data_IF_487988862479
#
_entry.id   IF_487988862479
#
_cell.length_a   1.000
_cell.length_b   1.000
_cell.length_c   1.000
_cell.angle_alpha   90.00
_cell.angle_beta   90.00
_cell.angle_gamma   90.00
#
_symmetry.space_group_name_H-M   'P 1'
#
loop_
_entity.id
_entity.type
_entity.pdbx_description
1 polymer ?
#
# COMPACT_ATOMS: atom_id res chain seq x y z
N UNK A 1 1.54 13.09 1.27
CA UNK A 1 1.06 12.14 2.41
C UNK A 1 -0.24 11.32 2.02
N UNK A 2 0.17 10.20 2.33
CA UNK A 2 -0.22 8.92 2.37
C UNK A 2 -1.15 8.03 2.63
N UNK A 3 -1.99 7.04 2.23
CA UNK A 3 -2.33 5.73 3.14
C UNK A 3 -2.30 4.30 2.28
N UNK A 4 -1.97 3.54 2.52
CA UNK A 4 -1.58 2.32 2.17
C UNK A 4 -2.86 1.36 3.10
N UNK A 5 -4.19 0.62 2.71
CA UNK A 5 -5.09 0.34 3.63
C UNK A 5 -4.81 -1.17 2.05
N UNK A 6 -4.60 -2.28 3.12
CA UNK A 6 -5.11 -3.81 2.93
C UNK A 6 -6.69 -3.88 3.66
N UNK A 7 -7.15 -4.36 2.41
CA UNK A 7 -8.71 -4.56 2.39
C UNK A 7 -8.68 -6.51 1.98
N UNK A 8 -9.86 -6.72 2.79
CA UNK A 8 -10.32 -8.04 1.71
C UNK A 8 -11.66 -7.79 1.40
N UNK A 9 -11.64 -8.52 0.64
CA UNK A 9 -12.80 -8.53 -0.45
C UNK A 9 -13.83 -9.23 0.36
N UNK A 10 -15.08 -8.73 0.82
CA UNK A 10 -16.44 -9.73 1.50
C UNK A 10 -16.61 -10.59 0.50
N UNK A 11 -16.38 -10.67 -0.73
CA UNK A 11 -17.08 -11.46 -1.56
C UNK A 11 -16.45 -12.94 -2.40
N UNK A 12 -14.91 -11.81 -2.25
CA UNK A 12 -14.23 -13.11 -2.85
C UNK A 12 -12.66 -13.44 -2.02
N UNK A 13 -13.08 -13.11 -0.81
CA UNK A 13 -12.08 -12.86 0.10
C UNK A 13 -10.60 -12.86 -0.57
N UNK A 14 -10.29 -12.14 -1.41
CA UNK A 14 -8.98 -11.76 -1.98
C UNK A 14 -8.39 -10.42 -1.03
N UNK A 15 -7.39 -10.40 -1.31
CA UNK A 15 -6.67 -9.51 -0.68
C UNK A 15 -7.04 -8.30 -2.18
N UNK A 16 -7.20 -6.83 -1.41
CA UNK A 16 -7.31 -5.69 -1.88
C UNK A 16 -5.92 -4.41 -2.05
N UNK A 17 -5.35 -4.02 -2.37
CA UNK A 17 -5.10 -2.69 -1.55
C UNK A 17 -4.96 -1.31 -2.08
N UNK A 18 -5.64 -0.52 -1.41
CA UNK A 18 -6.18 0.71 -1.79
C UNK A 18 -5.12 1.84 -1.33
N UNK A 19 -4.48 2.49 -2.16
CA UNK A 19 -3.63 3.37 -2.22
C UNK A 19 -3.88 4.94 -2.30
N UNK A 20 -4.64 5.72 -1.22
CA UNK A 20 -4.64 7.32 -1.47
C UNK A 20 -3.64 8.06 -1.37
N UNK A 21 -3.19 8.79 -2.00
CA UNK A 21 -2.27 9.84 -2.59
C UNK A 21 -2.75 10.91 -3.19
N UNK A 22 -2.99 12.47 -1.84
CA UNK A 22 -3.78 13.57 -2.08
C UNK A 22 -5.19 13.44 -2.80
N UNK A 23 -5.46 13.45 -3.85
CA UNK A 23 -6.91 13.39 -4.71
C UNK A 23 -6.54 12.24 -5.50
N UNK A 24 -5.81 11.41 -5.35
CA UNK A 24 -6.13 10.28 -6.15
C UNK A 24 -6.14 9.16 -5.54
N UNK A 25 -6.83 8.00 -5.86
CA UNK A 25 -7.20 6.93 -5.29
C UNK A 25 -6.90 5.69 -6.37
N UNK A 26 -5.73 5.08 -5.74
CA UNK A 26 -5.69 3.47 -6.49
C UNK A 26 -5.72 2.33 -6.06
N UNK A 27 -6.55 1.89 -6.49
CA UNK A 27 -6.77 0.23 -6.19
C UNK A 27 -6.48 -1.00 -7.14
N UNK A 28 -5.19 -1.78 -6.09
CA UNK A 28 -4.54 -3.10 -6.68
C UNK A 28 -5.42 -4.05 -6.59
N UNK A 29 -6.18 -5.13 -7.19
CA UNK A 29 -6.81 -6.06 -6.69
C UNK A 29 -6.36 -7.46 -7.77
N UNK A 30 -6.62 -8.99 -7.11
CA UNK A 30 -6.49 -10.09 -8.10
C UNK A 30 -7.58 -10.08 -9.22
N UNK A 31 -7.56 -10.63 -10.70
CA UNK A 31 -8.79 -11.09 -10.79
C UNK A 31 -8.24 -12.49 -11.35
N UNK A 32 -8.15 -13.78 -10.86
CA UNK A 32 -7.57 -14.96 -10.27
C UNK A 32 -5.71 -14.75 -9.95
N UNK A 33 -5.10 -15.07 -11.02
CA UNK A 33 -3.86 -15.05 -10.62
C UNK A 33 -3.20 -13.65 -11.14
N UNK A 34 -4.00 -12.47 -12.38
CA UNK A 34 -3.37 -11.12 -12.62
C UNK A 34 -3.72 -10.18 -11.43
N UNK A 35 -2.77 -9.39 -12.13
CA UNK A 35 -2.49 -8.34 -10.48
C UNK A 35 -3.78 -6.82 -11.49
N UNK A 36 -4.52 -6.41 -11.57
CA UNK A 36 -5.49 -5.28 -11.74
C UNK A 36 -5.11 -4.54 -10.97
N UNK A 37 -5.28 -2.93 -11.95
CA UNK A 37 -5.74 -1.44 -11.42
C UNK A 37 -6.51 -0.63 -11.53
N UNK A 38 -7.11 -0.15 -10.83
CA UNK A 38 -8.46 1.11 -11.03
C UNK A 38 -7.63 2.58 -10.51
N UNK A 39 -7.56 3.23 -11.06
CA UNK A 39 -7.18 4.66 -10.78
C UNK A 39 -8.90 5.50 -10.22
N UNK A 40 -8.65 6.22 -9.31
CA UNK A 40 -10.19 7.39 -9.46
C UNK A 40 -11.27 6.09 -10.02
N UNK A 41 -11.46 4.88 -9.44
CA UNK A 41 -12.28 3.93 -10.00
C UNK A 41 -12.81 3.47 -11.30
N UNK A 42 -11.91 4.34 -12.16
CA UNK A 42 -11.46 3.97 -13.52
C UNK A 42 -10.20 2.81 -13.66
N UNK A 43 -10.85 1.73 -14.41
CA UNK A 43 -9.61 0.49 -14.84
C UNK A 43 -8.83 1.06 -15.94
N UNK A 44 -7.65 0.70 -15.32
CA UNK A 44 -6.67 1.06 -16.32
C UNK A 44 -5.67 -0.55 -17.08
N UNK A 45 -6.55 -0.63 -18.63
CA UNK A 45 -5.99 -2.26 -18.85
C UNK A 45 -4.50 -1.94 -18.68
N UNK A 46 -4.44 -3.04 -18.89
CA UNK A 46 -2.78 -3.92 -18.19
C UNK A 46 -2.07 -3.66 -19.74
N UNK A 47 -2.72 -3.91 -21.02
CA UNK A 47 -2.00 -3.27 -22.10
C UNK A 47 -1.91 -1.32 -22.71
N UNK A 48 -2.38 -0.73 -21.47
CA UNK A 48 -1.96 0.94 -21.33
C UNK A 48 -1.00 1.13 -20.53
N UNK A 49 -0.28 -0.10 -19.59
CA UNK A 49 0.97 0.28 -18.81
C UNK A 49 2.17 0.36 -20.04
N UNK A 50 3.10 1.75 -19.64
CA UNK A 50 3.15 2.12 -17.99
C UNK A 50 1.86 3.20 -18.22
N UNK A 51 1.16 3.53 -17.41
CA UNK A 51 -0.23 4.90 -16.85
C UNK A 51 1.02 5.81 -16.24
N UNK A 52 0.49 7.03 -16.43
CA UNK A 52 1.39 8.50 -15.98
C UNK A 52 0.03 8.98 -16.05
N UNK A 53 -0.44 8.79 -14.33
CA UNK A 53 -1.15 10.10 -14.29
C UNK A 53 -1.12 11.66 -14.65
N UNK A 54 -2.22 12.72 -15.08
CA UNK A 54 -1.81 13.65 -15.71
C UNK A 54 -0.76 14.87 -14.61
N UNK A 55 -1.10 14.78 -13.65
CA UNK A 55 -0.49 15.30 -12.31
C UNK A 55 0.87 15.38 -13.03
N UNK A 56 1.59 14.23 -13.15
CA UNK A 56 3.10 13.85 -13.12
C UNK A 56 3.64 12.99 -11.60
N UNK A 57 2.07 13.34 -10.50
CA UNK A 57 2.90 11.85 -9.43
C UNK A 57 2.59 11.49 -9.06
N UNK A 58 2.04 10.48 -9.95
CA UNK A 58 1.95 8.99 -9.93
C UNK A 58 2.57 8.12 -11.24
N UNK A 59 3.35 7.25 -11.27
CA UNK A 59 3.25 6.38 -12.38
C UNK A 59 3.00 4.75 -11.71
N UNK A 60 2.11 4.13 -12.79
CA UNK A 60 1.65 2.53 -12.23
C UNK A 60 2.58 1.72 -13.49
N UNK A 61 3.51 0.74 -13.31
CA UNK A 61 4.03 0.00 -14.50
C UNK A 61 4.25 -1.89 -14.11
N UNK A 62 4.06 -2.53 -14.66
CA UNK A 62 4.18 -4.06 -14.82
C UNK A 62 5.29 -4.48 -14.04
N UNK A 63 5.46 -5.24 -13.57
CA UNK A 63 7.29 -5.48 -12.88
C UNK A 63 6.77 -6.68 -12.32
N UNK A 64 7.48 -7.96 -13.40
CA UNK A 64 7.58 -9.13 -12.81
C UNK A 64 6.44 -10.22 -13.20
N UNK A 65 5.42 -10.67 -12.42
CA UNK A 65 4.41 -11.16 -11.83
C UNK A 65 3.14 -10.25 -11.50
N UNK A 66 3.40 -8.95 -11.43
CA UNK A 66 2.52 -7.60 -10.93
C UNK A 66 2.77 -6.37 -11.42
N UNK A 67 2.16 -5.52 -10.56
CA UNK A 67 2.47 -3.98 -10.66
C UNK A 67 2.83 -3.27 -9.62
N UNK A 68 3.87 -2.29 -9.91
CA UNK A 68 4.61 -1.67 -9.18
C UNK A 68 3.59 0.36 -9.42
N UNK A 69 2.87 0.45 -8.35
CA UNK A 69 2.76 1.75 -8.36
C UNK A 69 4.00 2.67 -7.50
N UNK A 70 4.39 3.79 -8.08
CA UNK A 70 5.66 5.08 -7.99
C UNK A 70 4.74 6.26 -7.56
N UNK A 71 5.32 6.57 -6.35
CA UNK A 71 4.47 8.49 -6.13
C UNK A 71 5.49 8.69 -5.27
N UNK A 72 7.23 8.87 -5.50
CA UNK A 72 8.17 9.37 -4.82
C UNK A 72 8.11 10.86 -4.33
N UNK A 73 7.24 11.91 -4.95
CA UNK A 73 6.94 13.04 -4.00
C UNK A 73 5.79 12.96 -3.40
N UNK A 74 5.06 12.29 -3.10
CA UNK A 74 4.04 11.83 -2.02
C UNK A 74 4.57 11.40 -1.06
N UNK A 75 6.01 10.75 -1.08
CA UNK A 75 6.36 9.84 0.07
C UNK A 75 6.60 8.38 -0.27
N UNK A 76 6.30 7.80 -1.34
CA UNK A 76 6.09 5.84 -1.67
C UNK A 76 6.70 6.08 -2.48
N UNK A 77 8.05 5.22 -2.13
CA UNK A 77 8.94 4.70 -3.77
C UNK A 77 8.59 4.12 -4.50
N UNK A 78 7.51 3.00 -4.02
CA UNK A 78 7.07 1.83 -4.67
C UNK A 78 6.17 1.30 -3.99
N UNK A 79 4.78 0.84 -4.31
CA UNK A 79 3.77 -0.41 -3.71
C UNK A 79 3.98 -1.32 -5.09
N UNK A 80 4.77 -2.47 -4.78
CA UNK A 80 4.83 -3.29 -5.66
C UNK A 80 3.15 -4.75 -5.10
N UNK A 81 2.37 -5.22 -5.38
CA UNK A 81 1.47 -5.84 -5.64
C UNK A 81 2.00 -6.99 -6.94
N UNK A 82 1.35 -8.07 -6.15
CA UNK A 82 1.17 -9.75 -6.94
C UNK A 82 -0.08 -10.20 -5.85
N UNK A 83 -0.15 -11.49 -6.73
CA UNK A 83 -0.91 -12.27 -6.35
C UNK A 83 -0.29 -13.09 -4.92
N UNK A 84 -0.53 -12.56 -3.80
CA UNK A 84 -0.19 -13.05 -2.62
C UNK A 84 1.14 -12.66 -1.63
N UNK A 85 1.57 -11.89 -2.70
CA UNK A 85 2.63 -10.94 -2.49
C UNK A 85 2.93 -9.21 -2.32
N UNK A 86 3.22 -8.49 -1.55
CA UNK A 86 3.04 -6.94 -2.05
C UNK A 86 3.83 -6.39 -1.24
N UNK A 87 4.49 -5.47 -1.10
CA UNK A 87 5.52 -4.31 -0.70
C UNK A 87 5.41 -3.57 -0.62
N UNK A 88 5.55 -2.75 0.21
CA UNK A 88 5.62 -1.15 0.42
C UNK A 88 6.89 -0.50 0.65
N UNK A 89 7.42 0.02 -0.27
CA UNK A 89 9.20 1.06 -0.34
C UNK A 89 8.53 2.90 0.19
N UNK A 90 8.86 2.94 1.30
CA UNK A 90 8.88 4.37 1.51
C UNK A 90 9.73 5.33 1.02
N UNK A 91 10.03 7.02 0.52
CA UNK A 91 11.33 7.45 -0.09
C UNK A 91 11.64 7.58 1.47
N UNK A 92 13.39 7.95 1.20
CA UNK A 92 14.05 8.23 2.09
C UNK A 92 13.58 8.91 3.56
N UNK A 93 13.38 10.13 2.72
CA UNK A 93 12.60 11.22 3.68
C UNK A 93 11.58 11.16 4.28
N UNK A 94 11.11 9.68 4.59
CA UNK A 94 9.90 9.48 5.26
C UNK A 94 10.62 8.53 6.15
N UNK A 95 11.51 8.36 6.60
CA UNK A 95 12.71 7.92 7.68
C UNK A 95 11.52 7.99 9.08
N UNK A 96 11.15 7.24 9.52
CA UNK A 96 10.43 8.05 11.14
C UNK A 96 9.28 8.57 11.08
N UNK A 97 8.69 8.75 9.88
CA UNK A 97 7.18 9.66 9.83
C UNK A 97 5.90 8.43 9.27
N UNK A 98 6.40 7.17 9.32
CA UNK A 98 5.57 6.32 8.99
C UNK A 98 4.66 6.06 9.89
N UNK A 99 3.52 5.78 10.18
CA UNK A 99 2.73 4.77 11.17
C UNK A 99 1.67 3.81 10.71
N UNK A 100 1.81 2.64 11.02
CA UNK A 100 0.74 1.56 11.07
C UNK A 100 1.35 -0.04 11.12
N UNK A 101 0.65 -0.73 10.88
CA UNK A 101 1.68 -2.60 10.93
C UNK A 101 2.79 -2.33 10.04
N UNK A 102 3.48 -1.56 9.57
CA UNK A 102 4.80 -1.43 8.90
C UNK A 102 6.07 -1.10 9.44
N UNK A 103 5.46 -0.22 11.12
CA UNK A 103 5.98 0.47 11.93
C UNK A 103 6.33 1.98 11.43
N UNK A 104 7.45 2.77 11.76
CA UNK A 104 8.03 4.12 11.81
C UNK A 104 9.27 4.13 10.60
N UNK A 105 9.56 3.23 10.17
CA UNK A 105 10.77 3.11 9.46
C UNK A 105 11.80 3.93 9.96
N UNK A 106 11.84 3.91 11.10
CA UNK A 106 13.26 4.48 11.68
C UNK A 106 14.28 3.30 11.94
N UNK A 107 14.06 2.21 11.33
CA UNK A 107 14.93 1.34 12.04
C UNK A 107 15.15 0.68 13.34
N UNK A 108 14.21 1.19 14.45
CA UNK A 108 13.91 0.38 15.42
C UNK A 108 13.51 -0.79 15.77
N UNK A 109 13.75 -1.75 15.80
CA UNK A 109 13.17 -3.45 16.00
C UNK A 109 12.53 -4.15 17.29
N UNK A 110 13.04 -3.34 18.65
CA UNK A 110 12.77 -3.67 20.11
C UNK A 110 11.44 -3.29 20.52
N UNK A 111 10.77 -2.12 19.57
CA UNK A 111 9.29 -1.81 20.36
C UNK A 111 8.00 -1.58 19.21
N UNK A 112 8.43 -2.64 18.31
CA UNK A 112 7.26 -3.02 16.70
C UNK A 112 6.37 -3.04 17.14
N UNK A 113 5.58 -3.48 18.72
CA UNK A 113 4.22 -3.71 18.82
C UNK A 113 3.56 -2.82 19.49
N UNK A 114 4.73 -1.22 19.33
CA UNK A 114 3.29 -0.18 19.82
C UNK A 114 2.36 0.15 18.81
N UNK A 115 1.05 0.51 19.56
CA UNK A 115 0.38 0.76 19.01
C UNK A 115 -0.31 2.28 18.86
N UNK A 116 -1.41 2.26 18.26
CA UNK A 116 -1.72 3.82 17.55
C UNK A 116 -2.39 4.44 19.56
N UNK A 117 -2.54 4.04 20.00
CA UNK A 117 -2.47 4.77 21.39
C UNK A 117 -1.26 4.95 22.19
N UNK A 118 -0.25 4.79 21.11
CA UNK A 118 1.41 4.95 22.22
C UNK A 118 1.61 3.23 23.15
N UNK A 119 0.83 2.48 23.58
CA UNK A 119 0.61 1.45 24.20
C UNK A 119 1.39 0.17 23.46
N UNK A 120 2.90 -0.55 24.53
CA UNK A 120 3.40 -1.38 23.86
C UNK A 120 2.84 -3.05 24.51
N UNK A 121 2.52 -3.73 23.12
CA UNK A 121 1.60 -4.98 23.64
C UNK A 121 2.70 -6.02 23.07
N UNK A 122 2.65 -7.02 23.99
CA UNK A 122 3.37 -8.55 23.98
C UNK A 122 2.83 -9.33 22.66
N UNK A 123 1.33 -8.91 21.88
CA UNK A 123 0.87 -9.41 21.31
C UNK A 123 1.01 -9.10 19.94
N UNK A 124 1.32 -9.96 19.10
CA UNK A 124 1.45 -9.30 17.53
C UNK A 124 -0.40 -9.07 17.08
N UNK A 125 -1.00 -10.20 17.37
CA UNK A 125 -2.73 -10.15 17.39
C UNK A 125 -2.70 -9.19 17.48
N UNK A 126 -2.76 -8.75 19.20
CA UNK A 126 -3.58 -7.76 19.49
C UNK A 126 -2.89 -6.23 18.64
N UNK A 127 -1.62 -5.82 18.81
CA UNK A 127 -1.35 -5.05 17.62
C UNK A 127 -1.66 -4.94 16.21
N UNK A 128 -1.60 -5.82 15.45
CA UNK A 128 -2.36 -5.89 14.20
C UNK A 128 -4.03 -5.35 14.80
N UNK A 129 -4.92 -5.89 15.72
CA UNK A 129 -6.16 -5.82 15.54
C UNK A 129 -6.00 -4.17 16.23
N UNK A 130 -5.30 -3.59 16.65
CA UNK A 130 -5.42 -2.19 17.23
C UNK A 130 -5.32 -1.14 15.63
N UNK A 131 -4.94 -1.24 14.81
CA UNK A 131 -5.06 -1.14 13.39
C UNK A 131 -6.05 -1.10 12.48
N UNK A 132 -6.93 -2.09 12.73
CA UNK A 132 -7.77 -1.99 12.19
C UNK A 132 -9.21 -0.66 11.73
N UNK A 133 -9.49 -0.40 11.17
CA UNK A 133 -9.96 0.58 10.56
C UNK A 133 -11.92 0.39 10.56
N UNK A 134 -12.39 1.31 11.83
CA UNK A 134 -13.89 1.05 11.30
C UNK A 134 -14.62 1.07 10.33
#
# INVERSE_FOLDING_TARGET
KFMVLLKKDEQSEENRMNVKLADIDVDLYTLGTDAKVKVNEMEVPISSLPYQHPSGSIQIRQKADGLSLYAPSHGLQEVYFANGHWKIQVADWMKGQTCGLCGKADGEIRQEYTTPSGYLTKSSVSFAHSWVLP
#
